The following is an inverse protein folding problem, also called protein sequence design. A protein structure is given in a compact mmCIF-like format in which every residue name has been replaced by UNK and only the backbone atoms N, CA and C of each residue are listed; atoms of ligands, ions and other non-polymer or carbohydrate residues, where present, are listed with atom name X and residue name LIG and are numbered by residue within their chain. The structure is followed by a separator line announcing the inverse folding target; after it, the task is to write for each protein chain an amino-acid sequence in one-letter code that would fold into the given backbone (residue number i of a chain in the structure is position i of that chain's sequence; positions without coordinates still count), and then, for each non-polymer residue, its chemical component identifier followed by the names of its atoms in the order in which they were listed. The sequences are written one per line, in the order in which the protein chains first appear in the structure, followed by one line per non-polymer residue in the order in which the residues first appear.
data_IF_247123438253
#
_entry.id   IF_247123438253
#
_cell.length_a   1.000
_cell.length_b   1.000
_cell.length_c   1.000
_cell.angle_alpha   90.00
_cell.angle_beta   90.00
_cell.angle_gamma   90.00
#
_symmetry.space_group_name_H-M   'P 1'
#
loop_
_entity.id
_entity.type
_entity.pdbx_description
1 polymer ?
#
# COMPACT_ATOMS: atom_id res chain seq x y z
N UNK A 1 18.34 1.81 7.12
CA UNK A 1 17.29 2.64 7.43
C UNK A 1 16.07 1.58 7.50
N UNK A 2 14.82 1.59 7.62
CA UNK A 2 13.75 1.18 7.71
C UNK A 2 12.53 1.77 7.55
N UNK A 3 11.40 1.29 6.49
CA UNK A 3 10.77 1.83 5.83
C UNK A 3 8.85 1.75 7.16
N UNK A 4 8.48 3.01 7.65
CA UNK A 4 7.72 3.01 8.28
C UNK A 4 5.97 3.42 7.37
N UNK A 5 5.43 3.16 7.07
CA UNK A 5 3.89 3.36 6.43
C UNK A 5 2.93 3.97 7.26
N UNK A 6 1.96 4.50 7.01
CA UNK A 6 0.60 4.27 7.54
C UNK A 6 -0.44 3.09 7.75
N UNK A 7 -0.64 3.37 8.91
CA UNK A 7 -1.00 2.10 9.72
C UNK A 7 -0.03 1.07 9.69
N UNK A 8 1.07 1.17 10.16
CA UNK A 8 2.28 0.37 10.39
C UNK A 8 2.30 -0.73 11.57
N UNK A 9 2.08 -2.31 11.05
CA UNK A 9 1.34 -2.58 12.38
C UNK A 9 -0.21 -2.92 13.29
N UNK A 10 -0.64 -1.81 12.03
CA UNK A 10 -2.26 -1.67 12.93
C UNK A 10 -2.85 -2.59 12.80
N UNK A 11 -4.06 -2.05 13.73
CA UNK A 11 -5.33 -3.48 13.72
C UNK A 11 -6.72 -2.57 13.41
N UNK A 12 -7.73 -2.67 12.83
CA UNK A 12 -8.86 -2.13 12.34
C UNK A 12 -8.95 -0.21 12.76
N UNK A 13 -9.56 0.10 13.86
CA UNK A 13 -9.36 1.71 14.24
C UNK A 13 -8.79 1.63 15.28
N UNK A 14 -7.74 0.69 15.56
CA UNK A 14 -7.29 1.01 17.35
C UNK A 14 -5.96 1.83 17.22
N UNK A 15 -5.60 2.35 16.35
CA UNK A 15 -4.73 3.22 16.38
C UNK A 15 -4.53 4.43 14.90
N UNK A 16 -4.17 5.48 15.17
CA UNK A 16 -4.07 6.84 14.54
C UNK A 16 -2.97 6.09 12.92
N UNK A 17 -3.35 6.65 12.06
CA UNK A 17 -2.41 6.49 10.74
C UNK A 17 -0.67 6.58 10.79
N UNK A 18 -0.81 7.49 11.82
CA UNK A 18 1.06 7.89 11.80
C UNK A 18 1.14 7.59 12.96
N UNK A 19 0.38 7.01 13.91
CA UNK A 19 1.13 6.74 15.54
C UNK A 19 1.81 6.25 15.46
N UNK A 20 2.47 4.90 14.95
CA UNK A 20 3.93 4.49 14.30
C UNK A 20 5.01 5.23 14.22
N UNK A 21 4.77 6.55 13.59
CA UNK A 21 5.53 7.24 13.52
C UNK A 21 6.05 8.43 14.52
N UNK A 22 5.27 8.65 15.41
CA UNK A 22 5.53 9.58 16.27
C UNK A 22 6.44 8.53 17.75
N UNK A 23 5.86 7.62 17.79
CA UNK A 23 6.94 6.40 18.96
C UNK A 23 8.26 6.58 18.28
N UNK A 24 8.52 6.81 17.63
CA UNK A 24 10.36 6.89 17.21
C UNK A 24 11.07 8.22 17.84
N UNK A 25 10.13 9.49 18.03
CA UNK A 25 10.68 10.29 18.86
C UNK A 25 10.93 9.52 20.43
N UNK A 26 10.43 8.64 20.58
CA UNK A 26 10.65 8.01 22.25
C UNK A 26 12.31 7.55 22.03
N UNK A 27 12.33 6.66 21.01
CA UNK A 27 13.81 5.96 20.95
C UNK A 27 14.44 6.52 19.94
N UNK A 28 15.09 7.88 20.04
CA UNK A 28 16.70 8.12 19.82
C UNK A 28 17.61 7.32 18.86
N UNK A 29 18.08 6.57 19.72
CA UNK A 29 19.31 5.46 19.88
C UNK A 29 19.30 4.43 19.45
N UNK A 30 17.97 3.82 18.54
CA UNK A 30 18.28 2.31 18.28
C UNK A 30 19.01 2.44 17.02
N UNK A 31 20.20 3.03 16.39
CA UNK A 31 20.71 2.46 15.86
C UNK A 31 20.62 2.27 14.01
N UNK A 32 19.12 2.29 14.13
CA UNK A 32 18.51 2.39 12.51
C UNK A 32 17.85 3.84 12.40
N UNK A 33 17.84 4.60 10.95
CA UNK A 33 17.12 5.67 10.67
C UNK A 33 16.13 5.07 10.44
N UNK A 34 14.40 5.80 10.67
CA UNK A 34 13.17 5.90 10.27
C UNK A 34 13.22 6.36 8.97
N UNK A 35 12.30 5.50 7.81
CA UNK A 35 12.11 6.45 6.36
C UNK A 35 10.45 6.41 6.82
N UNK A 36 9.94 7.14 7.01
CA UNK A 36 8.21 7.97 7.03
C UNK A 36 7.86 7.88 5.55
N UNK A 37 7.07 6.77 4.62
CA UNK A 37 6.20 7.16 4.05
C UNK A 37 4.89 7.04 4.01
N UNK A 38 4.45 8.28 2.93
CA UNK A 38 3.13 8.55 3.22
C UNK A 38 2.29 7.05 1.97
N UNK A 39 1.38 6.56 2.07
CA UNK A 39 0.43 6.33 1.37
C UNK A 39 0.51 6.50 -0.06
N UNK A 40 0.83 5.82 -0.83
CA UNK A 40 0.67 5.79 -2.54
C UNK A 40 -0.47 5.35 -3.12
N UNK A 41 -0.67 6.50 -4.13
CA UNK A 41 -1.80 6.11 -5.19
C UNK A 41 -1.13 6.07 -6.50
N UNK A 42 -2.14 5.60 -7.44
CA UNK A 42 -1.80 5.30 -8.86
C UNK A 42 -2.14 6.49 -9.37
N UNK A 43 -1.11 7.48 -10.70
CA UNK A 43 -1.80 8.63 -10.68
C UNK A 43 -2.07 8.36 -13.24
N UNK A 44 -3.34 8.52 -12.30
CA UNK A 44 -3.28 7.89 -14.34
C UNK A 44 -2.44 9.46 -15.45
N UNK A 45 -2.41 10.45 -14.69
CA UNK A 45 -1.04 11.50 -15.33
C UNK A 45 0.36 11.13 -14.90
N UNK A 46 0.64 10.77 -14.66
CA UNK A 46 2.10 10.42 -14.23
C UNK A 46 2.10 8.97 -14.91
N UNK A 47 1.10 8.25 -15.11
CA UNK A 47 1.18 6.95 -15.38
C UNK A 47 1.76 5.85 -14.64
N UNK A 48 1.88 5.59 -13.46
CA UNK A 48 2.17 5.20 -11.96
C UNK A 48 2.07 5.34 -11.15
N UNK A 49 2.63 4.70 -10.09
CA UNK A 49 2.53 4.66 -8.51
C UNK A 49 3.31 5.85 -8.24
N UNK A 50 2.44 6.64 -7.35
CA UNK A 50 3.07 8.29 -6.68
C UNK A 50 2.56 8.01 -5.22
N UNK A 51 2.92 9.33 -4.48
CA UNK A 51 2.02 10.12 -3.81
C UNK A 51 1.96 11.30 -3.84
N UNK A 52 1.38 11.99 -2.71
CA UNK A 52 1.62 13.54 -2.67
C UNK A 52 3.13 14.57 -2.71
N UNK A 53 3.62 13.75 -2.65
CA UNK A 53 4.91 14.49 -2.07
C UNK A 53 5.88 14.63 -3.41
N UNK A 54 4.94 13.67 -4.69
CA UNK A 54 6.22 13.51 -6.08
C UNK A 54 4.67 14.11 -7.16
N UNK A 55 3.32 14.01 -6.68
CA UNK A 55 2.74 13.91 -7.62
C UNK A 55 1.71 15.48 -7.99
N UNK A 56 1.90 16.22 -8.46
CA UNK A 56 1.08 17.80 -8.02
C UNK A 56 -0.42 17.54 -8.98
N UNK A 57 -0.83 16.38 -9.31
CA UNK A 57 -2.20 16.37 -9.67
C UNK A 57 -3.05 15.83 -8.65
N UNK A 58 -4.59 16.27 -9.06
CA UNK A 58 -5.72 16.49 -8.46
C UNK A 58 -5.71 15.32 -8.10
N UNK A 59 -7.13 15.31 -6.97
CA UNK A 59 -7.76 14.32 -7.08
C UNK A 59 -8.53 13.33 -8.15
N UNK A 60 -9.31 13.69 -8.85
CA UNK A 60 -9.67 13.07 -9.78
C UNK A 60 -8.86 12.38 -10.70
N UNK A 61 -7.66 12.47 -10.69
CA UNK A 61 -6.58 11.40 -11.29
C UNK A 61 -5.75 10.91 -10.93
N UNK A 62 -6.44 10.57 -9.80
CA UNK A 62 -5.59 9.31 -8.67
C UNK A 62 -6.20 8.25 -8.01
N UNK A 63 -6.14 7.17 -8.58
CA UNK A 63 -6.47 6.12 -8.46
C UNK A 63 -6.07 5.02 -6.48
N UNK A 64 -6.85 5.35 -5.90
CA UNK A 64 -6.63 4.72 -4.25
C UNK A 64 -6.56 3.10 -4.56
N UNK A 65 -5.58 2.44 -4.34
CA UNK A 65 -5.35 0.93 -4.54
C UNK A 65 -6.08 0.16 -3.19
N UNK A 66 -7.20 -0.44 -2.77
CA UNK A 66 -8.13 -0.80 -1.79
C UNK A 66 -7.59 -2.46 -1.82
N UNK A 67 -7.21 -2.91 -0.82
CA UNK A 67 -6.64 -4.13 -0.61
C UNK A 67 -7.88 -5.28 -0.53
N UNK A 68 -8.46 -4.77 0.01
CA UNK A 68 -10.42 -5.03 0.38
C UNK A 68 -10.87 -5.99 -1.29
N UNK A 69 -10.98 -4.60 -2.11
CA UNK A 69 -11.08 -4.49 -3.52
C UNK A 69 -10.66 -5.73 -4.64
N UNK A 70 -9.00 -5.68 -3.97
CA UNK A 70 -7.96 -6.68 -4.65
C UNK A 70 -8.56 -8.17 -4.27
N UNK A 71 -8.37 -8.35 -3.03
CA UNK A 71 -8.48 -9.65 -2.57
C UNK A 71 -9.89 -10.21 -3.06
N UNK A 72 -11.06 -9.11 -2.81
CA UNK A 72 -12.31 -10.06 -3.79
C UNK A 72 -11.86 -10.19 -5.54
N UNK A 73 -11.22 -9.61 -6.00
CA UNK A 73 -11.45 -9.43 -7.31
C UNK A 73 -10.26 -10.85 -7.75
N UNK A 74 -9.25 -11.42 -6.85
CA UNK A 74 -8.57 -12.77 -6.45
C UNK A 74 -9.23 -13.96 -6.57
N UNK A 75 -10.42 -13.53 -5.48
CA UNK A 75 -11.25 -14.38 -5.08
C UNK A 75 -12.10 -15.14 -6.13
N UNK A 76 -12.68 -13.97 -6.80
CA UNK A 76 -13.75 -14.32 -7.97
C UNK A 76 -12.91 -14.91 -9.40
N UNK A 77 -11.77 -14.85 -8.97
CA UNK A 77 -10.96 -15.39 -10.29
C UNK A 77 -10.75 -14.51 -11.54
N UNK A 78 -10.86 -13.45 -11.18
CA UNK A 78 -10.65 -11.92 -11.86
C UNK A 78 -9.47 -11.42 -12.10
N UNK A 79 -8.75 -11.54 -13.03
CA UNK A 79 -7.46 -10.31 -12.95
C UNK A 79 -7.56 -9.18 -12.52
N UNK A 80 -7.08 -8.89 -11.64
CA UNK A 80 -6.67 -6.94 -11.34
C UNK A 80 -6.72 -6.30 -12.56
N UNK A 81 -5.88 -4.88 -12.17
CA UNK A 81 -5.87 -4.36 -13.71
C UNK A 81 -4.55 -3.90 -12.93
N UNK A 82 -3.61 -3.90 -14.56
CA UNK A 82 -1.94 -3.38 -14.22
C UNK A 82 -1.54 -2.92 -13.94
N UNK A 83 -2.62 -1.51 -13.35
CA UNK A 83 -2.08 -0.30 -12.31
C UNK A 83 -2.31 -0.59 -11.09
N UNK A 84 -2.93 -1.75 -10.26
CA UNK A 84 -3.14 -2.50 -8.87
C UNK A 84 -2.32 -3.40 -8.88
N UNK A 85 -1.94 -5.03 -9.55
CA UNK A 85 -0.88 -5.63 -9.73
C UNK A 85 -0.45 -6.38 -10.86
N UNK A 86 0.70 -6.44 -11.31
CA UNK A 86 1.42 -6.43 -12.48
C UNK A 86 0.91 -7.88 -12.89
N UNK A 87 0.61 -7.90 -13.98
CA UNK A 87 0.28 -8.87 -14.70
C UNK A 87 0.78 -10.75 -14.07
N UNK A 88 2.29 -10.38 -14.41
CA UNK A 88 2.58 -11.65 -14.43
C UNK A 88 3.18 -12.38 -12.71
N UNK A 89 2.39 -11.37 -11.41
CA UNK A 89 2.30 -11.32 -10.40
C UNK A 89 0.78 -11.68 -10.41
N UNK A 90 -0.18 -11.20 -11.03
CA UNK A 90 -1.23 -11.64 -10.85
C UNK A 90 -1.76 -13.34 -11.35
N UNK A 91 -1.39 -13.42 -12.37
CA UNK A 91 -0.79 -14.63 -13.22
C UNK A 91 -0.47 -15.89 -12.05
N UNK A 92 0.69 -15.69 -11.64
CA UNK A 92 1.23 -16.17 -10.41
C UNK A 92 0.28 -16.45 -9.46
N UNK A 93 0.03 -15.79 -8.81
CA UNK A 93 -1.58 -15.16 -7.58
C UNK A 93 -2.85 -16.00 -7.96
N UNK A 94 -2.85 -16.08 -9.37
CA UNK A 94 -4.89 -17.09 -9.38
C UNK A 94 -4.39 -18.18 -9.88
N UNK A 95 -2.81 -18.67 -10.03
CA UNK A 95 -2.54 -19.71 -9.84
C UNK A 95 -2.76 -21.16 -9.13
N UNK A 96 -2.67 -20.03 -8.27
CA UNK A 96 -3.01 -21.09 -6.97
C UNK A 96 -4.39 -21.00 -6.08
N UNK A 97 -4.70 -22.46 -5.67
CA UNK A 97 -5.92 -22.99 -5.55
C UNK A 97 -7.03 -21.69 -4.51
N UNK A 98 -5.82 -21.56 -3.67
CA UNK A 98 -5.87 -21.27 -2.00
C UNK A 98 -4.65 -20.12 -2.13
N UNK A 99 -5.37 -18.61 -2.44
CA UNK A 99 -3.96 -17.97 -2.23
C UNK A 99 -4.01 -16.89 -0.97
N UNK A 100 -4.94 -17.34 -0.04
CA UNK A 100 -5.20 -16.52 1.42
C UNK A 100 -5.31 -17.50 2.16
N UNK A 101 -4.31 -17.18 3.24
CA UNK A 101 -4.64 -17.87 4.63
C UNK A 101 -6.07 -17.75 5.12
N UNK A 102 -6.56 -18.97 5.95
CA UNK A 102 -7.82 -18.74 6.39
C UNK A 102 -7.24 -18.14 7.91
#
# INVERSE_FOLDING_TARGET
HFIVGRDHAGVGTFYGPYDAWEIFSEFPDLGITPLFIRESFYCVKCGGMVNEKICPHSNEFRIRISGTKLRKMIMEKKKPPEYMLRPEVAEVVLSFENPFVE
#
